data_IF_295731040755
#
_entry.id   IF_295731040755
#
_cell.length_a   1.000
_cell.length_b   1.000
_cell.length_c   1.000
_cell.angle_alpha   90.00
_cell.angle_beta   90.00
_cell.angle_gamma   90.00
#
_symmetry.space_group_name_H-M   'P 1'
#
loop_
_entity.id
_entity.type
_entity.pdbx_description
1 polymer ?
#
# COMPACT_ATOMS: atom_id res chain seq x y z
N UNK A 1 4.07 18.41 15.62
CA UNK A 1 2.68 18.31 16.05
C UNK A 1 1.96 16.99 15.89
N UNK A 2 1.29 16.93 13.95
CA UNK A 2 0.61 16.09 13.91
C UNK A 2 1.61 14.86 13.68
N UNK A 3 2.64 14.53 13.04
CA UNK A 3 3.74 13.56 13.39
C UNK A 3 4.22 13.12 14.25
N UNK A 4 4.39 14.20 15.89
CA UNK A 4 4.34 13.54 17.33
C UNK A 4 3.45 13.00 17.04
N UNK A 5 2.18 13.38 17.26
CA UNK A 5 1.08 12.70 17.85
C UNK A 5 0.80 11.59 17.10
N UNK A 6 0.59 11.03 16.12
CA UNK A 6 0.88 10.15 15.18
C UNK A 6 2.00 8.80 15.98
N UNK A 7 3.11 9.58 15.96
CA UNK A 7 4.28 8.59 16.69
C UNK A 7 3.81 8.10 17.93
N UNK A 8 3.14 9.22 18.84
CA UNK A 8 3.35 8.83 20.20
C UNK A 8 1.65 7.39 20.03
N UNK A 9 0.40 8.01 19.61
CA UNK A 9 0.00 6.64 18.97
C UNK A 9 -0.06 5.63 18.99
N UNK A 10 0.96 5.35 17.97
CA UNK A 10 1.47 4.46 17.12
C UNK A 10 1.98 3.36 18.67
N UNK A 11 3.47 4.07 18.98
CA UNK A 11 3.85 3.48 20.38
C UNK A 11 2.81 3.12 21.57
N UNK A 12 1.44 4.00 22.17
CA UNK A 12 1.00 3.40 22.99
C UNK A 12 -0.16 2.19 22.24
N UNK A 13 -0.65 2.61 21.05
CA UNK A 13 -0.79 0.63 20.26
C UNK A 13 -0.39 -0.55 20.78
N UNK A 14 1.20 -0.25 20.40
CA UNK A 14 2.20 -1.16 20.10
C UNK A 14 2.45 -1.88 21.74
N UNK A 15 2.27 -0.89 22.61
CA UNK A 15 2.56 -1.06 24.24
C UNK A 15 1.77 -2.03 24.96
N UNK A 16 0.18 -1.40 24.20
CA UNK A 16 -0.97 -1.51 25.07
C UNK A 16 -1.81 -2.56 24.19
N UNK A 17 -1.43 -2.79 23.39
CA UNK A 17 -2.51 -3.47 22.52
C UNK A 17 -2.52 -4.41 22.20
N UNK A 18 -2.83 -6.08 21.60
CA UNK A 18 -2.46 -7.48 21.23
C UNK A 18 -2.39 -7.45 19.47
N UNK A 19 -1.18 -6.40 19.18
CA UNK A 19 -1.86 -5.96 18.03
C UNK A 19 0.15 -6.09 17.17
N UNK A 20 -0.15 -6.26 16.18
CA UNK A 20 1.52 -5.95 15.59
C UNK A 20 1.76 -4.87 14.84
N UNK A 21 2.41 -3.88 15.79
CA UNK A 21 2.46 -2.89 15.12
C UNK A 21 4.19 -2.79 14.52
N UNK A 22 3.87 -2.20 13.56
CA UNK A 22 5.25 -2.62 12.51
C UNK A 22 5.47 -0.99 11.59
N UNK A 23 6.54 -0.65 11.68
CA UNK A 23 6.95 0.69 11.13
C UNK A 23 8.32 0.75 10.62
N UNK A 24 8.83 1.00 9.52
CA UNK A 24 10.42 1.11 8.91
C UNK A 24 10.26 2.26 8.45
N UNK A 25 11.66 2.89 8.68
CA UNK A 25 11.98 4.14 7.92
C UNK A 25 11.97 4.11 6.64
N UNK A 26 12.32 4.51 5.92
CA UNK A 26 11.74 4.77 4.32
C UNK A 26 11.27 3.41 3.77
N UNK A 27 10.19 3.20 4.66
CA UNK A 27 9.02 2.27 3.53
C UNK A 27 8.09 2.92 4.23
N UNK A 28 7.04 2.73 3.28
CA UNK A 28 5.52 3.11 3.35
C UNK A 28 4.97 1.72 3.97
N UNK A 29 3.18 2.03 4.48
CA UNK A 29 2.69 1.69 5.10
C UNK A 29 2.15 0.84 3.92
N UNK A 30 1.77 0.68 3.00
CA UNK A 30 1.22 0.15 1.95
C UNK A 30 2.28 -0.81 1.37
N UNK A 31 3.42 -0.36 1.00
CA UNK A 31 4.63 -1.74 1.05
C UNK A 31 4.47 -2.93 2.06
N UNK A 32 4.72 -2.40 3.12
CA UNK A 32 4.44 -3.24 4.30
C UNK A 32 3.35 -4.02 3.91
N UNK A 33 2.10 -3.42 4.11
CA UNK A 33 0.66 -4.24 3.88
C UNK A 33 0.86 -5.61 2.94
N UNK A 34 1.51 -4.66 1.41
CA UNK A 34 1.79 -5.15 0.02
C UNK A 34 2.63 -6.60 0.66
N UNK A 35 3.81 -6.76 1.00
CA UNK A 35 4.32 -7.28 1.47
C UNK A 35 3.87 -8.51 1.93
N UNK A 36 3.01 -8.21 3.63
CA UNK A 36 2.68 -9.45 4.02
C UNK A 36 1.94 -9.99 3.37
N UNK A 37 1.07 -9.26 2.37
CA UNK A 37 -0.77 -9.83 2.07
C UNK A 37 0.30 -11.27 1.14
N UNK A 38 1.41 -10.20 0.34
CA UNK A 38 2.12 -11.40 -0.81
C UNK A 38 2.71 -12.49 -0.22
N UNK A 39 3.13 -12.43 1.15
CA UNK A 39 3.90 -13.70 1.36
C UNK A 39 2.84 -14.80 2.33
N UNK A 40 1.43 -14.18 2.09
CA UNK A 40 -0.01 -15.04 2.46
C UNK A 40 -0.58 -15.72 1.25
N UNK A 41 0.35 -15.28 0.17
CA UNK A 41 -0.09 -16.05 -0.73
C UNK A 41 1.04 -16.91 -1.98
N UNK A 42 2.11 -17.28 -0.87
CA UNK A 42 3.19 -18.05 -1.21
C UNK A 42 2.41 -19.49 -1.20
N UNK A 43 3.23 -20.67 -1.74
CA UNK A 43 3.21 -22.12 -1.84
C UNK A 43 2.54 -22.79 -0.28
N UNK A 44 1.67 -23.53 -0.20
CA UNK A 44 1.00 -23.84 1.04
C UNK A 44 0.21 -22.84 2.10
N UNK A 45 0.43 -21.77 1.65
CA UNK A 45 -0.09 -21.08 2.48
C UNK A 45 -1.42 -20.19 1.57
N UNK A 46 -2.61 -20.02 1.99
CA UNK A 46 -3.37 -19.05 1.54
C UNK A 46 -4.71 -18.67 2.40
N UNK A 47 -3.86 -17.52 3.32
CA UNK A 47 -4.59 -17.01 4.15
C UNK A 47 -6.07 -16.11 3.75
N UNK A 48 -6.84 -15.86 4.18
CA UNK A 48 -8.04 -14.81 4.07
C UNK A 48 -7.02 -13.58 4.44
N UNK A 49 -7.25 -12.47 3.83
CA UNK A 49 -6.90 -11.33 4.36
C UNK A 49 -7.95 -10.11 3.97
N UNK A 50 -7.89 -9.09 5.13
CA UNK A 50 -8.47 -7.89 5.46
C UNK A 50 -8.20 -6.64 5.56
N UNK A 51 -8.28 -6.17 4.21
CA UNK A 51 -7.21 -4.51 4.48
C UNK A 51 -8.03 -3.41 4.21
N UNK A 52 -7.86 -2.67 5.75
CA UNK A 52 -8.75 -1.90 6.36
C UNK A 52 -7.93 -0.41 5.76
N UNK A 53 -8.12 0.00 4.59
CA UNK A 53 -8.03 1.19 3.77
C UNK A 53 -8.70 1.71 2.50
N UNK A 54 -9.20 2.93 2.70
CA UNK A 54 -9.63 3.68 1.33
C UNK A 54 -8.78 3.41 0.40
N UNK A 55 -7.31 3.05 0.48
CA UNK A 55 -6.16 3.42 -1.05
C UNK A 55 -7.16 2.80 -1.79
N UNK A 56 -6.86 3.17 -2.89
CA UNK A 56 -6.83 2.72 -5.03
C UNK A 56 -5.79 1.56 -4.86
N UNK A 57 -4.72 1.84 -4.56
CA UNK A 57 -3.28 1.08 -4.87
C UNK A 57 -3.56 -0.45 -4.42
N UNK A 58 -4.35 -0.41 -2.94
CA UNK A 58 -4.40 -1.71 -2.69
C UNK A 58 -5.28 -2.72 -3.32
N UNK A 59 -6.19 -2.36 -4.76
CA UNK A 59 -6.61 -2.74 -5.86
C UNK A 59 -6.02 -3.77 -6.50
N UNK A 60 -4.90 -3.71 -6.40
CA UNK A 60 -3.51 -4.30 -6.97
C UNK A 60 -3.54 -5.85 -6.32
N UNK A 61 -4.06 -5.59 -4.84
CA UNK A 61 -4.18 -7.22 -4.19
C UNK A 61 -5.23 -7.84 -4.30
N UNK A 62 -6.28 -7.55 -5.25
CA UNK A 62 -7.58 -7.89 -5.58
C UNK A 62 -7.10 -9.23 -6.73
N UNK A 63 -6.05 -9.17 -6.97
CA UNK A 63 -5.99 -10.60 -8.30
C UNK A 63 -5.80 -11.75 -7.18
N UNK A 64 -5.74 -11.40 -5.85
CA UNK A 64 -5.62 -13.12 -5.11
C UNK A 64 -7.63 -12.94 -4.69
N UNK A 65 -8.09 -13.95 -4.90
CA UNK A 65 -9.34 -14.03 -4.03
C UNK A 65 -9.74 -14.36 -3.09
N UNK A 66 -9.01 -14.02 -2.20
CA UNK A 66 -8.99 -14.15 -0.73
C UNK A 66 -8.58 -13.11 -0.19
N UNK A 67 -8.00 -12.45 -1.00
CA UNK A 67 -8.01 -10.70 -0.07
C UNK A 67 -9.28 -9.91 -0.48
N UNK A 68 -9.50 -8.96 0.56
CA UNK A 68 -10.55 -8.31 0.71
C UNK A 68 -10.44 -6.60 1.10
N UNK A 69 -10.94 -6.02 0.71
CA UNK A 69 -10.39 -4.74 1.02
C UNK A 69 -11.94 -3.64 1.96
N UNK A 70 -11.81 -3.43 2.87
CA UNK A 70 -13.08 -2.51 3.46
C UNK A 70 -12.47 -0.99 3.40
N UNK A 71 -13.45 -0.20 3.08
CA UNK A 71 -12.95 1.26 3.12
C UNK A 71 -13.48 2.49 4.24
N UNK A 72 -13.01 2.74 4.90
CA UNK A 72 -13.64 3.11 5.88
C UNK A 72 -14.33 4.26 5.69
N UNK A 73 -13.68 5.40 4.95
CA UNK A 73 -14.32 6.32 3.95
C UNK A 73 -15.87 6.14 3.37
N UNK A 74 -15.73 4.94 2.88
CA UNK A 74 -16.95 4.56 1.98
C UNK A 74 -17.73 3.95 2.82
N UNK A 75 -17.10 3.26 3.88
CA UNK A 75 -18.21 2.70 4.50
C UNK A 75 -18.69 1.18 4.13
N UNK A 76 -17.85 0.48 3.26
CA UNK A 76 -18.21 -0.86 2.19
C UNK A 76 -17.25 -1.03 1.72
N UNK A 77 -17.01 -2.37 1.39
CA UNK A 77 -16.60 -3.67 0.60
C UNK A 77 -16.06 -2.84 -0.67
N UNK A 78 -14.55 -2.36 -1.08
CA UNK A 78 -14.05 -2.32 -2.65
C UNK A 78 -14.13 -3.22 -3.26
N UNK A 79 -14.73 -3.27 -4.30
CA UNK A 79 -14.58 -4.40 -5.28
C UNK A 79 -13.47 -4.61 -6.30
N UNK A 80 -13.43 -5.03 -7.43
CA UNK A 80 -12.66 -4.40 -8.51
C UNK A 80 -12.34 -6.25 -8.94
N UNK A 81 -12.80 -5.73 -10.33
CA UNK A 81 -12.43 -7.36 -11.61
C UNK A 81 -11.22 -7.43 -11.99
N UNK A 82 -10.54 -8.66 -11.75
CA UNK A 82 -9.08 -8.66 -12.11
C UNK A 82 -8.79 -8.04 -13.38
N UNK A 83 -9.22 -8.09 -14.46
CA UNK A 83 -9.42 -7.23 -15.45
C UNK A 83 -8.91 -5.81 -15.49
N UNK A 84 -9.84 -5.46 -14.68
CA UNK A 84 -10.12 -3.44 -14.56
C UNK A 84 -8.30 -3.65 -13.65
N UNK A 85 -7.97 -4.29 -12.76
CA UNK A 85 -6.98 -3.86 -11.93
C UNK A 85 -5.55 -4.27 -12.63
N UNK A 86 -5.26 -5.11 -13.62
CA UNK A 86 -4.68 -5.06 -14.29
C UNK A 86 -4.52 -3.91 -15.37
N UNK A 87 -5.63 -3.59 -15.71
CA UNK A 87 -5.26 -2.39 -16.66
C UNK A 87 -5.10 -1.07 -15.47
N UNK A 88 -5.17 -0.99 -13.90
CA UNK A 88 -5.24 0.20 -13.24
C UNK A 88 -3.67 0.13 -13.27
N UNK A 89 -3.05 -0.77 -13.03
CA UNK A 89 -2.08 -0.59 -12.81
C UNK A 89 -1.04 -0.66 -14.28
N UNK A 90 -1.08 -0.86 -15.33
CA UNK A 90 -0.82 -0.32 -16.56
C UNK A 90 -0.76 1.21 -16.45
N UNK A 91 -1.73 1.97 -16.54
CA UNK A 91 -2.47 3.17 -16.21
C UNK A 91 -1.68 3.65 -15.40
N UNK A 92 -1.27 3.30 -14.17
CA UNK A 92 -0.62 3.72 -13.33
C UNK A 92 0.61 4.19 -13.98
N UNK A 93 1.63 3.11 -14.14
CA UNK A 93 3.07 2.88 -14.62
C UNK A 93 3.07 3.96 -15.85
N UNK A 94 1.95 4.03 -16.80
CA UNK A 94 2.21 4.81 -17.78
C UNK A 94 2.15 6.15 -17.25
N UNK A 95 1.02 7.16 -16.58
CA UNK A 95 0.46 7.99 -16.32
C UNK A 95 1.64 8.44 -14.90
N UNK A 96 2.15 7.69 -14.33
CA UNK A 96 2.64 8.23 -13.05
C UNK A 96 1.62 8.53 -11.95
N UNK A 97 2.23 9.52 -10.79
CA UNK A 97 1.33 9.93 -9.69
C UNK A 97 1.87 11.13 -9.66
N UNK A 98 0.69 12.25 -9.87
CA UNK A 98 1.54 13.43 -9.47
C UNK A 98 1.82 13.32 -7.79
N UNK A 99 0.88 13.74 -6.83
CA UNK A 99 0.68 13.17 -5.66
C UNK A 99 2.02 12.81 -4.97
N UNK A 100 2.24 11.87 -5.67
CA UNK A 100 3.67 11.03 -5.05
C UNK A 100 4.93 11.81 -5.80
N UNK A 101 4.78 12.46 -6.73
CA UNK A 101 5.95 13.48 -7.30
C UNK A 101 6.64 11.95 -9.22
N UNK A 102 5.74 11.36 -8.97
CA UNK A 102 6.40 10.06 -10.06
C UNK A 102 5.74 10.97 -11.11
N UNK A 103 6.82 10.83 -12.23
CA UNK A 103 5.90 11.86 -13.61
C UNK A 103 5.77 10.47 -14.42
N UNK A 104 4.91 10.67 -15.24
CA UNK A 104 4.63 9.49 -16.34
C UNK A 104 5.73 9.48 -17.23
N UNK A 105 5.62 8.05 -18.02
CA UNK A 105 6.76 7.65 -18.56
C UNK A 105 7.09 8.33 -20.00
N UNK A 106 6.45 9.16 -20.44
CA UNK A 106 6.69 10.19 -21.95
C UNK A 106 7.50 11.58 -21.15
N UNK A 107 7.58 11.86 -19.62
CA UNK A 107 8.37 13.33 -19.31
C UNK A 107 9.90 13.04 -18.75
N UNK A 108 10.65 13.65 -18.53
CA UNK A 108 11.57 13.37 -17.74
C UNK A 108 11.74 13.52 -16.32
N UNK A 109 12.61 12.94 -15.42
CA UNK A 109 12.50 12.51 -14.05
C UNK A 109 12.39 13.47 -12.93
N UNK A 110 13.37 14.75 -13.84
CA UNK A 110 13.28 15.85 -13.15
C UNK A 110 11.82 17.13 -13.10
N UNK A 111 10.85 16.38 -14.43
CA UNK A 111 9.86 17.88 -14.65
C UNK A 111 9.09 18.25 -13.17
N UNK A 112 9.30 17.69 -12.71
CA UNK A 112 8.06 18.57 -11.12
C UNK A 112 9.21 19.12 -10.34
N UNK A 113 10.67 18.66 -10.39
CA UNK A 113 11.22 19.43 -9.71
C UNK A 113 11.91 21.06 -10.68
N UNK A 114 11.95 20.97 -11.69
CA UNK A 114 12.16 22.33 -12.67
C UNK A 114 10.67 22.89 -13.04
N UNK A 115 9.75 22.62 -12.11
CA UNK A 115 8.55 23.11 -12.70
C UNK A 115 7.52 23.30 -14.23
N UNK A 116 8.16 22.34 -14.57
CA UNK A 116 7.84 21.96 -15.88
C UNK A 116 6.38 21.14 -16.00
N UNK A 117 6.23 20.85 -17.41
CA UNK A 117 4.64 19.95 -17.77
C UNK A 117 5.29 18.43 -18.21
N UNK A 118 4.45 17.82 -17.37
CA UNK A 118 4.19 16.83 -18.52
C UNK A 118 3.60 16.83 -20.16
N UNK A 119 4.63 15.72 -20.50
CA UNK A 119 3.81 15.03 -21.98
C UNK A 119 2.91 15.31 -21.58
N UNK A 120 1.33 15.14 -22.45
CA UNK A 120 0.59 14.30 -22.57
C UNK A 120 0.10 13.24 -22.83
N UNK A 121 -0.37 12.01 -21.91
CA UNK A 121 -0.54 10.50 -22.63
C UNK A 121 -2.09 10.30 -23.08
N UNK A 122 -2.12 10.67 -24.54
CA UNK A 122 -3.53 10.47 -25.29
C UNK A 122 -3.45 8.92 -24.61
N UNK A 123 -5.10 9.24 -25.12
CA UNK A 123 -6.31 7.82 -25.09
C UNK A 123 -5.34 6.81 -25.63
N UNK A 124 -5.07 7.23 -27.40
CA UNK A 124 -4.59 6.05 -28.18
C UNK A 124 -3.08 5.57 -27.55
N UNK A 125 -2.11 6.28 -27.06
CA UNK A 125 -1.25 5.97 -26.44
C UNK A 125 -1.28 5.02 -25.35
N UNK A 126 -1.78 5.23 -24.43
CA UNK A 126 -2.54 4.58 -23.17
C UNK A 126 -3.00 3.29 -23.60
N UNK A 127 -3.92 2.82 -24.71
CA UNK A 127 -3.98 1.65 -25.52
C UNK A 127 -3.36 0.94 -25.79
N UNK A 128 -2.41 1.49 -26.15
CA UNK A 128 -1.21 0.60 -27.14
C UNK A 128 -0.56 0.05 -26.19
N UNK A 129 -0.07 0.83 -24.47
CA UNK A 129 0.35 -0.10 -23.22
C UNK A 129 -0.55 -0.90 -22.37
N UNK A 130 -1.82 -0.74 -22.85
CA UNK A 130 -2.68 -2.16 -22.46
C UNK A 130 -2.68 -3.14 -23.32
N UNK A 131 -2.08 -3.29 -24.58
CA UNK A 131 -2.55 -4.29 -25.30
C UNK A 131 -0.40 -4.71 -24.94
N UNK A 132 0.26 -3.88 -25.72
CA UNK A 132 1.61 -4.53 -25.81
C UNK A 132 2.32 -4.15 -24.25
N UNK A 133 2.05 -3.69 -23.28
CA UNK A 133 3.04 -3.49 -22.14
C UNK A 133 4.25 -2.56 -22.17
N UNK A 134 4.81 -2.98 -21.84
CA UNK A 134 6.78 -2.17 -22.08
C UNK A 134 6.68 -2.49 -23.57
N UNK A 135 6.67 -3.20 -24.36
CA UNK A 135 6.92 -3.19 -25.96
C UNK A 135 6.45 -1.95 -26.62
N UNK A 136 5.25 -1.67 -26.30
CA UNK A 136 4.64 -0.17 -26.60
C UNK A 136 5.72 0.93 -26.49
N UNK A 137 6.64 0.75 -26.02
CA UNK A 137 8.04 2.32 -25.55
C UNK A 137 8.68 2.32 -26.64
N UNK A 138 8.75 3.63 -27.33
CA UNK A 138 9.28 4.06 -28.90
C UNK A 138 10.67 4.64 -28.29
N UNK A 139 11.25 4.51 -27.22
CA UNK A 139 12.35 5.26 -26.42
C UNK A 139 12.74 4.50 -26.05
N UNK A 140 14.75 4.23 -25.42
CA UNK A 140 14.92 3.48 -24.42
C UNK A 140 14.79 4.52 -23.06
N UNK A 141 14.40 6.00 -23.40
CA UNK A 141 14.09 6.42 -22.06
C UNK A 141 12.60 6.13 -21.89
N UNK A 142 11.76 5.91 -22.55
CA UNK A 142 10.14 5.71 -22.26
C UNK A 142 10.51 4.15 -21.50
N UNK A 143 11.57 3.40 -22.07
CA UNK A 143 11.55 1.90 -21.82
C UNK A 143 12.24 2.12 -19.94
N UNK A 144 13.04 3.06 -19.97
CA UNK A 144 14.10 3.40 -18.72
C UNK A 144 12.65 4.13 -17.62
N UNK A 145 11.74 4.86 -17.46
CA UNK A 145 10.59 5.54 -17.45
C UNK A 145 9.68 4.89 -16.96
N UNK A 146 9.26 3.77 -17.60
CA UNK A 146 8.36 2.19 -17.34
C UNK A 146 9.53 1.80 -16.30
N UNK A 147 10.23 1.76 -16.13
CA UNK A 147 10.71 0.23 -14.97
C UNK A 147 11.10 1.08 -13.57
N UNK A 148 11.43 2.48 -13.92
CA UNK A 148 10.77 3.18 -13.02
C UNK A 148 9.78 3.41 -12.39
N UNK A 149 8.84 3.61 -12.90
CA UNK A 149 7.05 4.01 -12.38
C UNK A 149 6.85 2.06 -11.94
N UNK A 150 7.32 1.27 -12.78
CA UNK A 150 6.91 0.23 -12.46
C UNK A 150 7.58 -0.45 -10.36
N UNK A 151 8.60 0.12 -10.61
CA UNK A 151 9.05 -0.14 -9.16
C UNK A 151 8.34 0.60 -7.92
N UNK A 152 8.08 1.47 -8.63
CA UNK A 152 7.41 2.56 -7.41
C UNK A 152 5.61 2.56 -7.39
N UNK A 153 5.09 1.54 -8.34
CA UNK A 153 3.62 1.79 -8.06
C UNK A 153 3.22 0.10 -8.22
N UNK A 154 4.19 -1.04 -8.76
CA UNK A 154 3.49 -2.04 -8.80
C UNK A 154 3.98 -2.61 -7.73
N UNK A 155 3.26 -3.04 -6.94
CA UNK A 155 3.75 -4.22 -5.33
C UNK A 155 4.57 -5.38 -5.83
N UNK A 156 3.98 -5.81 -6.78
CA UNK A 156 5.39 -7.09 -7.58
C UNK A 156 6.82 -6.89 -7.17
N UNK A 157 7.11 -5.16 -7.28
CA UNK A 157 8.47 -4.65 -7.79
C UNK A 157 9.08 -4.17 -5.87
N UNK A 158 8.69 -4.36 -5.35
CA UNK A 158 8.82 -4.13 -3.69
C UNK A 158 10.69 -4.95 -3.92
N UNK A 159 11.33 -4.16 -3.64
CA UNK A 159 12.80 -4.48 -3.19
C UNK A 159 12.71 -6.20 -2.32
N UNK A 160 13.01 -6.96 -3.11
CA UNK A 160 13.26 -8.42 -2.04
C UNK A 160 13.85 -8.05 -0.59
N UNK A 161 14.68 -7.40 -0.43
CA UNK A 161 15.94 -6.65 0.91
C UNK A 161 14.46 -5.93 1.80
N UNK A 162 13.82 -5.27 1.51
CA UNK A 162 12.57 -5.13 2.13
C UNK A 162 11.21 -5.86 2.85
N UNK A 163 10.85 -7.00 1.78
CA UNK A 163 10.22 -7.62 1.82
C UNK A 163 10.66 -8.89 3.12
N UNK A 164 11.68 -9.28 2.85
CA UNK A 164 12.66 -9.82 4.00
C UNK A 164 12.45 -9.20 5.35
N UNK A 165 13.06 -8.06 5.37
CA UNK A 165 13.00 -7.68 6.80
C UNK A 165 11.47 -7.05 7.28
N UNK A 166 10.61 -6.92 6.97
CA UNK A 166 9.28 -7.21 7.01
C UNK A 166 8.84 -8.01 7.30
N UNK A 167 9.12 -9.46 6.56
CA UNK A 167 8.89 -10.76 7.11
C UNK A 167 9.70 -11.23 8.64
N UNK A 168 10.56 -10.79 8.66
CA UNK A 168 11.12 -11.32 10.19
C UNK A 168 11.14 -10.04 11.10
N UNK A 169 10.83 -9.47 10.78
CA UNK A 169 10.19 -8.31 11.84
C UNK A 169 8.57 -8.80 12.44
N UNK A 170 8.05 -9.06 11.42
CA UNK A 170 6.45 -9.70 11.64
C UNK A 170 7.06 -11.00 12.33
N UNK A 171 6.95 -11.89 12.23
CA UNK A 171 7.73 -13.04 12.77
C UNK A 171 8.22 -13.21 14.04
N UNK A 172 9.41 -12.07 14.30
CA UNK A 172 9.85 -11.62 15.48
C UNK A 172 8.74 -11.10 16.60
N UNK A 173 8.32 -9.87 15.73
CA UNK A 173 7.17 -9.17 16.87
C UNK A 173 6.04 -10.00 17.49
N UNK A 174 5.87 -10.04 18.60
CA UNK A 174 5.07 -10.44 19.88
C UNK A 174 4.13 -9.12 19.93
N UNK A 175 3.02 -9.41 19.99
CA UNK A 175 1.61 -8.56 20.68
C UNK A 175 2.11 -8.21 22.21
N UNK A 176 1.85 -6.95 22.33
CA UNK A 176 1.59 -6.72 23.80
C UNK A 176 0.14 -6.32 23.93
N UNK A 177 -0.24 -6.22 25.48
CA UNK A 177 -1.34 -6.30 26.02
C UNK A 177 -2.58 -7.59 26.22
N UNK A 178 -3.34 -7.35 27.61
CA UNK A 178 -4.02 -7.94 27.30
C UNK A 178 -5.41 -7.01 27.42
N UNK A 179 -6.61 -7.95 27.85
CA UNK A 179 -7.97 -7.37 28.25
C UNK A 179 -7.59 -6.05 29.39
N UNK A 180 -7.04 -5.94 30.77
CA UNK A 180 -6.87 -5.32 31.51
C UNK A 180 -5.84 -4.36 31.62
N UNK A 181 -4.66 -4.38 30.22
CA UNK A 181 -3.84 -3.39 30.14
C UNK A 181 -4.35 -2.83 28.85
N UNK A 182 -5.47 -3.39 28.08
CA UNK A 182 -6.44 -2.47 27.04
C UNK A 182 -7.45 -1.59 28.21
N UNK A 183 -8.15 -2.18 29.05
CA UNK A 183 -9.25 -1.40 29.90
C UNK A 183 -8.39 -0.18 30.48
N UNK A 184 -7.16 -0.38 31.16
CA UNK A 184 -6.55 0.62 31.93
C UNK A 184 -6.30 1.61 30.96
N UNK A 185 -5.65 1.40 29.78
CA UNK A 185 -5.28 2.29 28.64
C UNK A 185 -6.64 3.56 28.30
N UNK A 186 -7.75 2.49 28.01
CA UNK A 186 -8.70 3.28 27.34
C UNK A 186 -9.66 4.18 28.62
N UNK A 187 -9.19 3.70 29.99
CA UNK A 187 -9.73 4.42 31.24
C UNK A 187 -9.48 5.72 30.96
N UNK A 188 -7.76 5.66 31.17
CA UNK A 188 -7.01 7.06 31.45
C UNK A 188 -6.81 7.55 30.07
N UNK A 189 -7.02 7.03 29.53
CA UNK A 189 -7.57 7.93 27.76
C UNK A 189 -9.09 8.29 27.61
N UNK A 190 -9.92 8.34 28.80
CA UNK A 190 -11.19 8.32 28.41
C UNK A 190 -11.73 8.43 27.00
N UNK A 191 -10.97 7.02 26.62
CA UNK A 191 -11.84 6.40 25.55
C UNK A 191 -13.27 5.30 26.11
N UNK A 192 -14.32 6.49 26.14
CA UNK A 192 -15.69 5.37 26.43
C UNK A 192 -16.14 4.48 25.71
N UNK A 193 -16.46 5.10 24.31
CA UNK A 193 -16.79 4.22 23.19
C UNK A 193 -16.29 3.14 22.68
N UNK A 194 -15.06 3.07 23.32
CA UNK A 194 -14.14 1.93 22.99
C UNK A 194 -14.12 0.79 24.36
N UNK A 195 -14.38 1.51 25.54
CA UNK A 195 -14.87 0.58 26.78
C UNK A 195 -16.15 -0.20 26.32
N UNK A 196 -16.68 0.36 25.64
CA UNK A 196 -18.15 -0.19 25.83
C UNK A 196 -17.74 -1.86 24.67
N UNK A 197 -16.95 -2.21 23.88
CA UNK A 197 -16.59 -2.90 22.87
C UNK A 197 -14.94 -3.91 23.37
N UNK A 198 -15.17 -3.67 24.29
CA UNK A 198 -13.99 -4.09 25.08
C UNK A 198 -13.82 -6.11 24.72
N UNK A 199 -14.71 -6.72 24.68
CA UNK A 199 -14.80 -7.73 24.61
C UNK A 199 -14.72 -8.57 22.98
N UNK A 200 -14.25 -7.01 22.01
CA UNK A 200 -13.55 -7.02 20.56
C UNK A 200 -12.83 -6.82 20.28
N UNK A 201 -11.57 -6.79 21.49
CA UNK A 201 -10.09 -6.65 21.20
C UNK A 201 -9.65 -8.13 21.73
#
# INVERSE_FOLDING_TARGET
MIFDTLSKVRAEIKENFPYKVMHFENTEADDIIAALVLLTQTVGRHEENLIISSDKDFKQLHLYNNVKQWSPIQKKMVISKHAEVRKQIVEHIVKGDTGDGIPNILSADDIFVNGGRQKPVTAKRLNEFFTDGIDACRTPEERANWHRNQKLVDFNYIPEEIVDQIQKEYDELKPNGDKMTIMNYLMENRCRNLLDELEDF
#
